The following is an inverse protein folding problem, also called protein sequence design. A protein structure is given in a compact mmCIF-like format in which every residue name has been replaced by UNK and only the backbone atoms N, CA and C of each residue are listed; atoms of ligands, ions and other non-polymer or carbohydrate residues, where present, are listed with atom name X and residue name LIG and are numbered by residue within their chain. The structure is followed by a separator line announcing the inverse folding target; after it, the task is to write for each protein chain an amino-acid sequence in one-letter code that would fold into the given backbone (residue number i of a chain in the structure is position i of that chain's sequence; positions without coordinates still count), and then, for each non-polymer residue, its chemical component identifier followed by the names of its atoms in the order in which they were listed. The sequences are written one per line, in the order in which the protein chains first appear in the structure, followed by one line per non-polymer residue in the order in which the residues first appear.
data_IF_913406278854
#
_entry.id   IF_913406278854
#
_cell.length_a   1.000
_cell.length_b   1.000
_cell.length_c   1.000
_cell.angle_alpha   90.00
_cell.angle_beta   90.00
_cell.angle_gamma   90.00
#
_symmetry.space_group_name_H-M   'P 1'
#
loop_
_entity.id
_entity.type
_entity.pdbx_description
1 polymer ?
#
# COMPACT_ATOMS: atom_id res chain seq x y z
N UNK A 1 -52.14 -72.60 -2.63
CA UNK A 1 -50.43 -71.51 -3.44
C UNK A 1 -50.72 -70.17 -2.82
N UNK A 2 -49.91 -69.48 -2.40
CA UNK A 2 -49.82 -67.99 -1.48
C UNK A 2 -48.33 -67.77 -1.96
N UNK A 3 -48.61 -66.75 -3.09
CA UNK A 3 -47.77 -66.03 -3.83
C UNK A 3 -47.38 -64.96 -2.94
N UNK A 4 -46.16 -65.02 -2.53
CA UNK A 4 -45.17 -64.02 -1.78
C UNK A 4 -44.52 -63.10 -2.81
N UNK A 5 -44.87 -61.43 -2.15
CA UNK A 5 -44.58 -60.41 -3.04
C UNK A 5 -43.21 -59.92 -2.55
N UNK A 6 -42.05 -59.95 -2.96
CA UNK A 6 -40.84 -59.72 -2.45
C UNK A 6 -40.58 -58.18 -2.83
N UNK A 7 -40.74 -57.41 -2.15
CA UNK A 7 -40.30 -55.97 -2.74
C UNK A 7 -39.24 -55.72 -2.13
N UNK A 8 -38.81 -54.69 -3.52
CA UNK A 8 -37.39 -54.25 -3.67
C UNK A 8 -36.87 -52.85 -2.91
N UNK A 9 -36.38 -52.58 -1.48
CA UNK A 9 -36.08 -51.33 -1.46
C UNK A 9 -35.07 -50.72 -1.79
N UNK A 10 -34.67 -50.11 -2.79
CA UNK A 10 -33.98 -49.40 -3.80
C UNK A 10 -33.46 -48.14 -2.99
N UNK A 11 -31.81 -48.61 -2.07
CA UNK A 11 -31.91 -47.38 -1.46
C UNK A 11 -31.25 -46.17 -2.26
N UNK A 12 -31.70 -45.00 -2.09
CA UNK A 12 -31.11 -43.98 -2.56
C UNK A 12 -29.91 -43.34 -2.24
N UNK A 13 -28.54 -43.48 -2.65
CA UNK A 13 -27.55 -43.00 -1.96
C UNK A 13 -27.38 -41.31 -2.31
N UNK A 14 -28.43 -40.47 -1.80
CA UNK A 14 -27.53 -39.51 -1.76
C UNK A 14 -26.43 -38.35 -1.71
N UNK A 15 -25.62 -38.55 -2.91
CA UNK A 15 -24.90 -37.62 -3.37
C UNK A 15 -25.06 -36.36 -2.76
N UNK A 16 -24.28 -35.89 -1.45
CA UNK A 16 -24.76 -34.35 -1.38
C UNK A 16 -23.11 -33.65 -1.81
N UNK A 17 -23.19 -32.93 -2.87
CA UNK A 17 -22.22 -32.59 -3.91
C UNK A 17 -21.97 -30.87 -2.82
N UNK A 18 -20.18 -30.98 -2.60
CA UNK A 18 -19.70 -30.29 -1.71
C UNK A 18 -19.93 -28.80 -2.45
N UNK A 19 -20.95 -28.20 -1.96
CA UNK A 19 -20.80 -26.90 -3.16
C UNK A 19 -19.64 -25.92 -2.50
N UNK A 20 -18.98 -25.42 -2.67
CA UNK A 20 -17.85 -24.79 -2.07
C UNK A 20 -18.53 -23.40 -2.03
N UNK A 21 -18.94 -23.10 -0.48
CA UNK A 21 -19.69 -21.97 -0.18
C UNK A 21 -19.32 -20.32 -0.72
N UNK A 22 -17.73 -20.77 -0.87
CA UNK A 22 -16.82 -19.68 -1.78
C UNK A 22 -16.39 -19.75 -2.77
N UNK A 23 -16.30 -19.08 -4.08
CA UNK A 23 -15.20 -20.01 -5.44
C UNK A 23 -14.14 -19.24 -4.37
N UNK A 24 -12.85 -20.74 -4.21
CA UNK A 24 -11.79 -20.49 -4.28
C UNK A 24 -11.15 -20.33 -5.63
N UNK A 25 -10.79 -19.00 -5.54
CA UNK A 25 -10.17 -18.30 -6.87
C UNK A 25 -9.05 -17.80 -6.61
N UNK A 26 -8.42 -16.55 -7.19
CA UNK A 26 -7.10 -15.78 -7.19
C UNK A 26 -7.81 -15.38 -6.29
N UNK A 27 -8.50 -14.82 -5.87
CA UNK A 27 -8.59 -13.58 -4.37
C UNK A 27 -8.30 -14.10 -3.15
N UNK A 28 -7.58 -15.69 -3.13
CA UNK A 28 -6.80 -16.14 -2.23
C UNK A 28 -5.59 -15.52 -1.98
N UNK A 29 -4.98 -15.48 -3.33
CA UNK A 29 -3.52 -15.36 -3.47
C UNK A 29 -3.22 -13.83 -3.60
N UNK A 30 -4.72 -12.81 -3.28
CA UNK A 30 -4.17 -11.47 -3.67
C UNK A 30 -3.70 -10.58 -3.00
N UNK A 31 -2.87 -10.02 -3.29
CA UNK A 31 -1.55 -9.29 -2.87
C UNK A 31 -1.86 -7.62 -3.05
N UNK A 32 -0.88 -7.11 -3.17
CA UNK A 32 -2.02 -5.01 -3.11
C UNK A 32 -0.48 -4.74 -2.86
N UNK A 33 0.66 -4.02 -4.66
CA UNK A 33 1.23 -3.67 -4.85
C UNK A 33 0.97 -1.71 -5.20
N UNK A 34 1.46 -1.06 -4.62
CA UNK A 34 1.39 0.29 -4.86
C UNK A 34 2.62 0.90 -4.87
N UNK A 35 2.97 1.86 -6.07
CA UNK A 35 4.48 2.91 -5.77
C UNK A 35 4.04 3.78 -5.50
N UNK A 36 5.56 4.71 -5.17
CA UNK A 36 5.34 6.06 -4.77
C UNK A 36 7.06 7.04 -5.40
N UNK A 37 6.58 8.04 -6.27
CA UNK A 37 8.02 8.75 -6.61
C UNK A 37 8.27 9.65 -5.73
N UNK A 38 9.52 8.90 -5.06
CA UNK A 38 10.60 9.82 -3.90
C UNK A 38 12.02 10.64 -5.22
N UNK A 39 11.80 10.47 -6.31
CA UNK A 39 12.57 11.17 -7.10
C UNK A 39 12.36 12.81 -7.17
N UNK A 40 13.10 13.26 -7.32
CA UNK A 40 13.26 14.69 -7.40
C UNK A 40 12.02 15.45 -9.28
N UNK A 41 11.90 13.97 -10.35
CA UNK A 41 11.29 14.37 -11.32
C UNK A 41 9.98 13.37 -11.74
N UNK A 42 9.55 13.02 -13.00
CA UNK A 42 8.32 11.86 -13.00
C UNK A 42 9.32 10.58 -13.09
N UNK A 43 8.66 10.04 -12.48
CA UNK A 43 8.66 8.16 -12.50
C UNK A 43 7.68 7.50 -13.59
N UNK A 44 8.44 6.88 -14.45
CA UNK A 44 7.93 5.79 -15.26
C UNK A 44 7.88 4.77 -14.75
N UNK A 45 7.04 3.56 -14.74
CA UNK A 45 7.11 2.22 -14.61
C UNK A 45 6.59 1.49 -15.69
N UNK A 46 7.22 0.45 -15.68
CA UNK A 46 6.65 -0.75 -16.80
C UNK A 46 7.60 -2.29 -16.02
N UNK A 47 6.05 -2.91 -15.90
CA UNK A 47 6.14 -4.22 -15.43
C UNK A 47 6.98 -4.86 -16.58
N UNK A 48 7.36 -5.82 -16.17
CA UNK A 48 7.63 -7.20 -16.97
C UNK A 48 6.64 -7.64 -18.00
N UNK A 49 6.70 -8.10 -19.46
CA UNK A 49 5.45 -8.09 -20.18
C UNK A 49 4.20 -7.46 -20.29
N UNK A 50 4.73 -6.04 -19.54
CA UNK A 50 3.60 -5.40 -20.28
C UNK A 50 4.04 -4.14 -21.14
N UNK A 51 3.23 -3.59 -21.31
CA UNK A 51 3.41 -2.67 -23.01
C UNK A 51 2.72 -1.07 -22.05
N UNK A 52 1.85 -1.58 -21.28
CA UNK A 52 1.81 -0.18 -20.16
C UNK A 52 2.50 0.06 -19.42
N UNK A 53 2.83 1.74 -19.19
CA UNK A 53 3.31 2.51 -18.22
C UNK A 53 2.45 3.17 -17.00
N UNK A 54 2.68 3.08 -16.25
CA UNK A 54 2.38 3.85 -14.98
C UNK A 54 3.31 4.91 -14.74
N UNK A 55 2.84 5.85 -14.81
CA UNK A 55 3.51 7.66 -14.47
C UNK A 55 3.27 8.11 -13.37
N UNK A 56 4.09 8.96 -12.37
CA UNK A 56 3.90 9.43 -11.37
C UNK A 56 4.32 10.30 -11.41
N UNK A 57 4.31 11.41 -10.98
CA UNK A 57 4.46 12.93 -10.82
C UNK A 57 3.62 13.74 -10.10
N UNK A 58 3.84 15.30 -9.86
CA UNK A 58 3.30 15.84 -8.93
C UNK A 58 2.46 15.53 -7.67
N UNK A 59 0.65 15.40 -7.87
CA UNK A 59 -0.38 15.29 -7.17
C UNK A 59 -0.54 13.99 -7.62
N UNK A 60 0.12 13.13 -8.47
CA UNK A 60 -0.12 11.91 -8.80
C UNK A 60 1.31 11.02 -8.31
N UNK A 61 2.20 11.56 -7.12
CA UNK A 61 3.09 11.07 -7.09
C UNK A 61 2.89 9.42 -6.24
N UNK A 62 1.76 8.99 -5.72
CA UNK A 62 1.55 7.74 -5.54
C UNK A 62 0.48 7.30 -6.24
N UNK A 63 0.64 5.87 -6.04
CA UNK A 63 -0.40 5.24 -7.31
C UNK A 63 -1.76 4.84 -6.54
N UNK A 64 -2.87 4.48 -6.47
CA UNK A 64 -3.75 3.15 -5.96
C UNK A 64 -2.76 2.03 -6.07
N UNK A 65 -3.49 1.29 -5.10
CA UNK A 65 -2.89 -0.32 -4.65
C UNK A 65 -3.72 -1.02 -6.22
N UNK A 66 -2.32 -1.72 -6.65
CA UNK A 66 -2.74 -2.53 -7.60
C UNK A 66 -2.93 -4.09 -7.23
N UNK A 67 -3.97 -4.62 -7.42
CA UNK A 67 -3.79 -6.30 -6.84
C UNK A 67 -3.04 -7.06 -7.90
N UNK A 68 -2.40 -8.22 -6.91
CA UNK A 68 -1.64 -9.10 -8.00
C UNK A 68 -1.56 -9.95 -7.06
N UNK A 69 -1.10 -11.19 -8.11
CA UNK A 69 -0.87 -12.52 -7.81
C UNK A 69 0.57 -12.62 -6.33
N UNK A 70 -0.28 -12.83 -5.16
CA UNK A 70 0.70 -12.71 -4.09
C UNK A 70 1.60 -13.97 -4.05
N UNK A 71 2.58 -14.27 -3.54
CA UNK A 71 3.70 -15.23 -3.18
C UNK A 71 4.65 -15.02 -3.67
N UNK A 72 5.51 -16.59 -4.06
CA UNK A 72 6.90 -16.60 -4.24
C UNK A 72 7.84 -16.13 -5.48
N UNK A 73 6.62 -16.13 -6.33
CA UNK A 73 7.06 -15.19 -7.95
C UNK A 73 7.33 -13.85 -7.63
N UNK A 74 8.57 -12.88 -7.65
CA UNK A 74 8.66 -11.44 -7.91
C UNK A 74 7.86 -11.23 -8.92
N UNK A 75 7.56 -9.90 -8.17
CA UNK A 75 7.04 -9.10 -9.49
C UNK A 75 8.10 -8.36 -9.95
N UNK A 76 8.59 -7.75 -11.16
CA UNK A 76 9.77 -7.02 -11.73
C UNK A 76 9.37 -6.21 -12.93
N UNK A 77 10.43 -5.05 -13.17
CA UNK A 77 9.57 -4.43 -14.19
C UNK A 77 10.93 -3.09 -14.02
N UNK A 78 11.08 -2.07 -14.50
CA UNK A 78 11.53 -1.35 -14.92
C UNK A 78 10.96 0.16 -14.36
N UNK A 79 11.70 1.20 -13.52
CA UNK A 79 11.84 2.33 -12.82
C UNK A 79 12.59 3.17 -13.87
N UNK A 80 12.40 4.32 -14.29
CA UNK A 80 13.02 5.26 -15.13
C UNK A 80 12.28 6.70 -14.75
N UNK A 81 13.46 7.53 -14.34
CA UNK A 81 13.37 9.00 -13.94
C UNK A 81 14.80 9.22 -14.02
N UNK A 82 14.62 10.78 -14.74
CA UNK A 82 15.82 11.38 -15.01
C UNK A 82 16.43 10.83 -15.72
N UNK A 83 16.01 10.46 -16.79
CA UNK A 83 16.94 9.74 -18.19
C UNK A 83 17.67 7.78 -17.57
N UNK A 84 16.99 7.70 -16.34
CA UNK A 84 18.22 6.65 -15.59
C UNK A 84 17.15 5.82 -15.24
N UNK A 85 17.35 4.16 -15.68
CA UNK A 85 16.59 2.71 -15.51
C UNK A 85 17.29 2.53 -14.51
N UNK A 86 16.40 1.51 -13.49
CA UNK A 86 16.40 0.86 -12.41
C UNK A 86 15.38 -0.80 -12.79
N UNK A 87 16.25 -1.89 -12.61
CA UNK A 87 15.29 -3.00 -12.30
C UNK A 87 14.81 -2.36 -11.10
N UNK A 88 13.51 -3.24 -10.66
CA UNK A 88 12.78 -3.64 -9.39
C UNK A 88 12.60 -4.87 -9.22
N UNK A 89 12.23 -6.17 -8.45
CA UNK A 89 12.09 -6.85 -8.27
C UNK A 89 11.33 -6.91 -6.93
N UNK A 90 10.16 -7.62 -6.43
CA UNK A 90 9.70 -7.46 -5.15
C UNK A 90 8.73 -8.86 -5.33
N UNK A 91 8.24 -9.76 -3.95
CA UNK A 91 7.93 -10.34 -3.61
C UNK A 91 7.18 -9.82 -2.77
N UNK A 92 5.45 -10.13 -2.82
CA UNK A 92 4.46 -9.40 -1.71
C UNK A 92 3.90 -11.03 -1.47
N UNK A 93 3.41 -11.28 -0.05
CA UNK A 93 2.82 -12.63 -0.06
C UNK A 93 1.04 -12.37 0.32
N UNK A 94 0.69 -13.27 0.14
CA UNK A 94 -1.25 -13.04 0.18
C UNK A 94 -1.30 -11.88 1.03
N UNK A 95 -2.58 -11.56 0.82
CA UNK A 95 -2.96 -10.44 1.78
C UNK A 95 -2.65 -9.59 2.15
N UNK A 96 -0.71 -9.37 1.69
CA UNK A 96 0.04 -8.42 1.74
C UNK A 96 -0.56 -6.94 1.47
N UNK A 97 0.09 -5.70 1.79
CA UNK A 97 -0.09 -4.37 1.01
C UNK A 97 1.16 -3.83 1.24
N UNK A 98 1.84 -3.66 -0.15
CA UNK A 98 3.38 -3.09 -0.13
C UNK A 98 3.54 -1.70 -0.79
N UNK A 99 4.38 -0.97 -0.58
CA UNK A 99 4.02 0.13 -1.30
C UNK A 99 5.85 0.09 -1.71
N UNK A 100 6.12 0.16 -2.88
CA UNK A 100 7.48 0.46 -3.62
C UNK A 100 7.69 1.89 -3.58
N UNK A 101 9.05 2.58 -3.10
CA UNK A 101 9.10 4.06 -3.07
C UNK A 101 10.34 3.87 -4.30
N UNK A 102 10.46 4.52 -5.01
CA UNK A 102 11.61 5.14 -5.62
C UNK A 102 12.34 6.10 -5.05
N UNK A 103 13.55 6.23 -4.91
CA UNK A 103 14.34 7.34 -4.31
C UNK A 103 16.05 7.22 -5.00
N UNK A 104 16.17 8.33 -4.96
CA UNK A 104 17.60 8.65 -5.28
C UNK A 104 18.67 8.66 -4.27
N UNK A 105 19.82 7.88 -4.56
CA UNK A 105 20.84 7.57 -3.58
C UNK A 105 21.88 8.42 -4.07
N UNK A 106 22.85 8.42 -2.82
CA UNK A 106 23.67 9.96 -3.33
C UNK A 106 24.64 9.99 -4.15
N UNK A 107 24.80 9.13 -4.80
CA UNK A 107 25.15 8.64 -6.29
C UNK A 107 24.42 9.32 -7.65
N UNK A 108 23.30 9.66 -7.09
CA UNK A 108 22.34 9.86 -8.08
C UNK A 108 21.28 8.52 -8.79
N UNK A 109 22.00 7.48 -8.08
CA UNK A 109 21.12 5.94 -8.76
C UNK A 109 19.92 6.11 -7.80
N UNK A 110 19.03 5.58 -9.20
CA UNK A 110 17.57 5.12 -8.43
C UNK A 110 17.52 4.06 -7.63
N UNK A 111 17.29 4.07 -6.68
CA UNK A 111 16.93 2.88 -5.48
C UNK A 111 15.42 2.62 -5.28
N UNK A 112 15.31 1.44 -4.60
CA UNK A 112 14.06 1.24 -4.01
C UNK A 112 13.94 0.92 -2.90
N UNK A 113 13.02 1.18 -1.96
CA UNK A 113 12.54 0.85 -0.53
C UNK A 113 11.21 0.54 -0.82
N UNK A 114 11.26 -1.23 -0.31
CA UNK A 114 10.05 -1.62 -0.02
C UNK A 114 9.57 -1.50 1.55
N UNK A 115 8.22 -0.86 1.47
CA UNK A 115 7.56 -0.67 3.05
C UNK A 115 6.45 -1.73 2.68
N UNK A 116 6.33 -2.48 3.81
CA UNK A 116 5.23 -3.89 4.32
C UNK A 116 4.33 -3.39 4.91
N UNK A 117 2.99 -3.71 5.16
CA UNK A 117 1.94 -3.41 5.84
C UNK A 117 0.97 -4.82 5.84
N UNK A 118 0.32 -5.47 7.25
CA UNK A 118 -0.43 -6.18 6.79
C UNK A 118 -1.74 -4.81 7.53
N UNK A 119 -2.89 -5.39 6.68
CA UNK A 119 -3.98 -3.97 7.21
C UNK A 119 -4.78 -4.59 8.26
N UNK A 120 -5.05 -3.18 9.10
CA UNK A 120 -5.69 -3.17 10.45
C UNK A 120 -7.14 -3.61 10.06
N UNK A 121 -7.76 -4.10 11.24
CA UNK A 121 -9.00 -3.87 11.26
C UNK A 121 -9.52 -3.11 10.56
N UNK A 122 -10.89 -3.09 9.88
CA UNK A 122 -12.10 -2.36 9.31
C UNK A 122 -12.37 -1.28 10.34
N UNK A 123 -13.06 -0.19 10.43
CA UNK A 123 -13.64 0.51 11.15
C UNK A 123 -14.36 1.50 10.51
N UNK A 124 -15.31 1.38 10.32
CA UNK A 124 -16.57 2.41 9.20
C UNK A 124 -16.63 3.61 9.91
N UNK A 125 -16.32 3.80 11.16
CA UNK A 125 -16.77 5.50 12.19
C UNK A 125 -15.91 6.03 11.77
N UNK A 126 -14.23 5.25 12.14
CA UNK A 126 -12.87 5.81 11.79
C UNK A 126 -12.15 5.84 10.63
N UNK A 127 -11.44 7.40 9.91
CA UNK A 127 -10.30 6.99 9.44
C UNK A 127 -9.19 6.05 9.28
N UNK A 128 -8.36 5.52 8.91
CA UNK A 128 -7.14 4.96 8.91
C UNK A 128 -6.28 5.56 8.47
N UNK A 129 -4.94 6.22 8.74
CA UNK A 129 -4.03 7.18 8.58
C UNK A 129 -2.68 6.59 8.85
N UNK A 130 -1.90 5.69 8.06
CA UNK A 130 -0.84 5.45 7.79
C UNK A 130 0.75 6.33 7.64
N UNK A 131 1.56 6.48 8.09
CA UNK A 131 2.35 7.44 8.15
C UNK A 131 4.02 6.51 7.88
N UNK A 132 4.62 6.96 6.44
CA UNK A 132 6.05 5.98 5.84
C UNK A 132 6.60 6.61 6.48
N UNK A 133 7.67 6.13 6.57
CA UNK A 133 9.20 7.39 6.25
C UNK A 133 10.03 6.68 5.36
N UNK A 134 10.31 7.23 3.98
CA UNK A 134 11.23 6.81 3.32
C UNK A 134 12.35 7.89 2.98
N UNK A 135 12.42 8.85 3.97
CA UNK A 135 13.89 9.69 3.65
C UNK A 135 14.67 8.99 5.12
N UNK A 136 15.50 8.53 4.94
CA UNK A 136 17.07 8.54 5.50
C UNK A 136 17.78 9.17 6.23
N UNK A 137 17.25 10.91 5.66
CA UNK A 137 17.78 11.87 6.34
C UNK A 137 16.70 12.38 7.41
N UNK A 138 16.10 11.92 7.37
CA UNK A 138 15.17 12.08 8.45
C UNK A 138 14.36 10.96 9.43
N UNK A 139 16.12 10.75 9.97
CA UNK A 139 15.54 9.33 10.88
C UNK A 139 14.60 9.04 11.74
N UNK A 140 14.39 9.74 12.53
CA UNK A 140 13.21 10.07 13.92
C UNK A 140 12.10 11.04 13.25
N UNK A 141 11.73 10.44 11.97
CA UNK A 141 11.01 11.48 11.47
C UNK A 141 9.13 11.21 12.36
N UNK A 142 8.91 12.30 12.77
CA UNK A 142 7.62 12.56 13.35
C UNK A 142 6.47 13.44 12.46
N UNK A 143 5.07 13.34 12.82
CA UNK A 143 3.91 13.64 11.87
C UNK A 143 3.53 14.58 13.31
N UNK A 144 3.31 15.78 13.52
CA UNK A 144 2.58 16.67 14.16
C UNK A 144 0.83 16.93 13.30
N UNK A 145 -0.08 16.96 13.93
CA UNK A 145 -1.45 17.95 13.75
C UNK A 145 -0.89 19.12 13.94
N UNK A 146 -1.01 20.24 13.39
CA UNK A 146 -0.85 21.55 13.23
C UNK A 146 -1.74 22.33 14.09
N UNK A 147 -2.74 22.04 14.12
CA UNK A 147 -3.86 22.89 15.23
C UNK A 147 -4.11 22.64 16.59
N UNK A 148 -3.40 21.16 16.62
CA UNK A 148 -3.74 20.75 17.68
C UNK A 148 -1.99 20.63 18.68
N UNK A 149 -1.29 20.90 18.04
CA UNK A 149 0.39 20.69 18.22
C UNK A 149 0.33 19.24 18.85
N UNK A 150 -0.06 18.28 18.31
CA UNK A 150 -0.25 16.95 19.32
C UNK A 150 0.57 15.97 17.99
N UNK A 151 1.37 15.36 18.42
CA UNK A 151 2.21 14.32 18.02
C UNK A 151 0.95 13.08 17.39
N UNK A 152 0.75 13.11 15.83
CA UNK A 152 0.02 11.90 15.41
C UNK A 152 0.80 10.33 15.51
N UNK A 153 2.24 10.70 15.06
CA UNK A 153 3.31 9.54 15.13
C UNK A 153 4.35 10.17 15.60
N UNK A 154 5.30 9.17 16.20
CA UNK A 154 6.54 9.67 16.77
C UNK A 154 7.65 8.61 16.56
N UNK A 155 8.86 9.03 15.93
CA UNK A 155 9.93 8.45 15.82
C UNK A 155 9.99 6.93 14.87
N UNK A 156 9.34 7.16 13.71
CA UNK A 156 9.50 6.50 12.54
C UNK A 156 10.62 6.62 12.04
N UNK A 157 11.23 5.18 11.63
CA UNK A 157 12.43 5.13 11.22
C UNK A 157 12.39 4.76 9.48
N UNK A 158 13.47 5.49 8.94
CA UNK A 158 13.40 4.85 7.68
C UNK A 158 12.93 3.56 7.29
N UNK A 159 12.10 3.16 6.25
CA UNK A 159 11.32 2.07 5.82
C UNK A 159 10.26 1.42 6.73
N UNK A 160 10.13 1.73 7.57
CA UNK A 160 8.78 1.99 8.86
C UNK A 160 7.81 2.60 8.86
N UNK A 161 6.55 1.95 9.27
CA UNK A 161 5.27 2.31 9.04
C UNK A 161 4.33 2.20 10.21
N UNK A 162 3.82 2.90 10.95
CA UNK A 162 2.92 3.14 11.51
C UNK A 162 1.81 3.57 10.93
N UNK A 163 0.44 3.16 11.76
CA UNK A 163 -0.73 3.08 11.43
C UNK A 163 -1.55 3.35 12.89
N UNK A 164 -2.53 3.91 12.79
CA UNK A 164 -3.68 4.58 13.70
C UNK A 164 -5.33 4.98 13.00
N UNK A 165 -6.43 5.03 13.91
CA UNK A 165 -7.54 5.47 13.47
C UNK A 165 -7.64 6.78 14.03
N UNK A 166 -8.44 7.37 13.25
CA UNK A 166 -8.47 9.00 13.77
C UNK A 166 -10.00 9.46 13.15
N UNK A 167 -10.70 10.54 14.10
CA UNK A 167 -11.85 10.77 13.41
C UNK A 167 -11.68 11.61 12.34
N UNK A 168 -13.16 11.33 11.28
CA UNK A 168 -12.97 11.88 10.13
C UNK A 168 -12.81 13.30 10.35
N UNK A 169 -11.74 14.08 10.04
CA UNK A 169 -11.61 15.56 10.07
C UNK A 169 -10.77 15.76 8.67
N UNK A 170 -10.75 17.51 9.15
CA UNK A 170 -9.80 17.99 7.80
C UNK A 170 -8.35 18.47 8.63
N UNK A 171 -7.24 17.87 8.42
CA UNK A 171 -6.34 18.00 9.51
C UNK A 171 -5.28 18.01 8.10
N UNK A 172 -4.23 18.99 9.14
CA UNK A 172 -2.97 19.60 8.43
C UNK A 172 -1.73 19.17 9.51
N UNK A 173 -1.33 18.61 8.79
CA UNK A 173 0.03 18.21 9.43
C UNK A 173 1.66 18.29 9.02
N UNK A 174 2.51 18.60 10.24
CA UNK A 174 3.62 19.18 9.54
C UNK A 174 4.62 17.75 9.92
N UNK A 175 5.51 17.43 8.86
CA UNK A 175 7.14 16.53 9.27
C UNK A 175 8.03 17.25 10.19
N UNK A 176 8.28 16.36 11.56
CA UNK A 176 9.59 16.88 12.36
C UNK A 176 10.60 15.67 11.79
N UNK A 177 11.81 16.31 11.83
CA UNK A 177 13.16 15.56 11.68
C UNK A 177 13.77 15.89 13.02
N UNK A 178 13.90 15.14 13.88
CA UNK A 178 14.73 15.31 15.24
C UNK A 178 14.31 16.31 15.88
N UNK A 179 12.61 16.27 15.96
CA UNK A 179 12.10 17.63 16.73
C UNK A 179 11.84 18.43 16.01
N UNK A 180 12.58 19.08 14.84
CA UNK A 180 12.71 20.26 14.23
C UNK A 180 11.79 20.20 12.95
N UNK A 181 10.34 20.79 12.58
CA UNK A 181 9.70 20.98 11.53
C UNK A 181 10.59 20.88 10.22
N UNK A 182 10.21 20.16 9.69
CA UNK A 182 10.73 20.55 7.82
C UNK A 182 9.63 20.08 6.55
N UNK A 183 10.28 20.61 5.50
CA UNK A 183 9.42 20.68 4.29
C UNK A 183 7.82 22.04 4.98
N UNK A 184 7.01 22.17 4.30
CA UNK A 184 5.68 22.47 4.55
C UNK A 184 4.54 21.82 5.05
N UNK A 185 3.95 22.44 5.67
CA UNK A 185 2.57 21.33 6.11
C UNK A 185 1.37 20.76 5.20
N UNK A 186 1.14 19.68 5.07
CA UNK A 186 0.24 19.02 3.97
C UNK A 186 -1.07 19.44 5.10
N UNK A 187 -2.21 19.64 4.15
CA UNK A 187 -3.71 19.64 4.40
C UNK A 187 -4.46 18.81 3.26
N UNK A 188 -5.12 17.53 4.28
CA UNK A 188 -6.36 16.73 3.80
C UNK A 188 -7.29 16.31 4.79
N UNK A 189 -8.11 16.09 3.92
CA UNK A 189 -9.53 15.38 4.66
C UNK A 189 -9.63 14.03 4.71
N UNK A 190 -9.88 13.70 6.08
CA UNK A 190 -10.34 12.13 6.06
C UNK A 190 -11.51 12.09 6.39
N UNK A 191 -12.15 10.63 5.58
CA UNK A 191 -13.78 10.50 5.90
C UNK A 191 -13.74 9.20 6.17
N UNK A 192 -14.84 9.03 7.36
CA UNK A 192 -14.93 7.77 7.60
C UNK A 192 -14.98 6.44 6.87
N UNK A 193 -14.57 5.05 7.40
CA UNK A 193 -14.36 4.25 6.63
C UNK A 193 -13.51 4.17 5.38
N UNK A 194 -12.84 5.19 5.24
CA UNK A 194 -11.42 5.44 4.36
C UNK A 194 -10.16 5.05 5.00
N UNK A 195 -9.43 4.44 3.98
CA UNK A 195 -7.68 4.56 4.43
C UNK A 195 -6.58 5.42 3.43
N UNK A 196 -5.58 6.23 4.36
CA UNK A 196 -5.14 7.17 3.54
C UNK A 196 -3.31 6.74 4.24
N UNK A 197 -2.68 7.11 3.21
CA UNK A 197 -1.27 7.02 4.04
C UNK A 197 -0.67 8.41 3.47
N UNK A 198 0.51 8.63 4.71
CA UNK A 198 1.26 9.78 4.27
C UNK A 198 2.83 9.60 4.47
N UNK A 199 3.65 10.01 3.76
CA UNK A 199 5.03 9.46 3.07
C UNK A 199 5.98 10.70 3.00
N UNK A 200 6.70 10.48 4.00
CA UNK A 200 7.55 11.22 3.97
C UNK A 200 8.80 10.72 3.02
N UNK A 201 9.33 12.18 2.14
CA UNK A 201 10.45 11.36 1.09
C UNK A 201 11.53 12.76 0.97
N UNK A 202 12.67 12.21 0.36
CA UNK A 202 13.86 13.43 -0.21
C UNK A 202 13.52 14.08 -1.14
N UNK A 203 13.81 15.68 -0.72
CA UNK A 203 13.16 16.97 -1.52
C UNK A 203 14.53 17.60 -1.88
N UNK A 204 14.75 18.57 -2.87
CA UNK A 204 15.97 19.60 -2.86
C UNK A 204 16.12 20.54 -1.77
N UNK A 205 14.65 21.04 -0.94
CA UNK A 205 15.18 21.29 0.15
C UNK A 205 14.80 20.44 1.99
N UNK A 206 15.12 19.59 1.75
CA UNK A 206 14.86 18.45 2.77
C UNK A 206 13.89 17.77 2.95
N UNK A 207 12.91 17.00 3.52
CA UNK A 207 11.86 16.52 3.13
C UNK A 207 10.48 17.01 2.67
N UNK A 208 9.90 16.25 2.17
CA UNK A 208 8.78 16.58 1.73
C UNK A 208 7.73 15.65 2.33
N UNK A 209 6.02 16.19 2.00
CA UNK A 209 4.88 14.90 2.43
C UNK A 209 4.21 14.63 1.24
N UNK A 210 4.16 13.27 0.73
CA UNK A 210 3.33 12.95 -0.23
C UNK A 210 1.74 12.25 0.52
N UNK A 211 0.96 12.75 0.36
CA UNK A 211 -0.42 11.92 0.45
C UNK A 211 -1.25 11.26 -0.77
N UNK A 212 -2.23 10.23 -0.02
CA UNK A 212 -2.18 8.84 -1.28
C UNK A 212 -3.84 8.53 -0.35
N UNK A 213 -4.79 8.29 -0.89
CA UNK A 213 -6.12 7.20 -0.75
C UNK A 213 -5.44 5.85 -0.76
N UNK A 214 -5.57 5.07 0.21
CA UNK A 214 -5.22 3.36 0.03
C UNK A 214 -6.58 3.29 -1.07
N UNK A 215 -7.14 3.39 -1.87
CA UNK A 215 -7.84 3.03 -2.71
C UNK A 215 -7.21 2.22 -3.41
N UNK A 216 -8.42 0.75 -3.97
CA UNK A 216 -7.84 -0.42 -5.06
C UNK A 216 -7.70 0.29 -6.44
N UNK A 217 -7.15 -0.17 -7.08
CA UNK A 217 -6.87 0.42 -8.55
C UNK A 217 -8.47 -0.73 -9.16
N UNK A 218 -9.00 -0.08 -9.92
CA UNK A 218 -10.43 -0.61 -10.82
C UNK A 218 -9.69 -1.12 -11.93
#
# INVERSE_FOLDING_TARGET
MTLGLATLLASVSAYCADIPLYPTGPEQDAAFLRFANGTPGELKLVADGSKASLVLSGDKAVSAFLPVVGGDKPIKGVLSSGGKNADFSVKVAPGEFATVVALVDAKGATRQLVVREVPDDFNALKASLAFINADATCADASLEAVAQKAELFKQVAEGAVQRRMINPVELSVQLKCAGSPVGQPLTFTLKAGERYSVLAVPSDTGSKLLFASDALAN
#
